data_IF_098264969392
#
_entry.id   IF_098264969392
#
_cell.length_a   1.000
_cell.length_b   1.000
_cell.length_c   1.000
_cell.angle_alpha   90.00
_cell.angle_beta   90.00
_cell.angle_gamma   90.00
#
_symmetry.space_group_name_H-M   'P 1'
#
loop_
_entity.id
_entity.type
_entity.pdbx_description
1 polymer ?
#
# COMPACT_ATOMS: atom_id res chain seq x y z
N UNK A 1 12.86 -27.42 9.67
CA UNK A 1 13.14 -26.27 10.39
C UNK A 1 12.52 -24.68 9.29
N UNK A 2 11.20 -24.52 9.31
CA UNK A 2 11.14 -23.12 8.87
C UNK A 2 11.60 -21.92 8.91
N UNK A 3 12.30 -21.60 7.87
CA UNK A 3 12.70 -20.53 7.20
C UNK A 3 11.32 -19.05 7.51
N UNK A 4 11.82 -18.25 8.27
CA UNK A 4 10.80 -17.70 8.25
C UNK A 4 11.06 -16.28 7.68
N UNK A 5 10.31 -16.52 6.28
CA UNK A 5 10.80 -15.69 5.02
C UNK A 5 9.49 -14.16 5.08
N UNK A 6 9.65 -13.12 4.74
CA UNK A 6 8.79 -12.19 5.00
C UNK A 6 8.14 -12.65 3.13
N UNK A 7 6.63 -12.74 2.82
CA UNK A 7 5.92 -12.95 1.90
C UNK A 7 6.48 -11.80 1.10
N UNK A 8 6.58 -11.86 -0.03
CA UNK A 8 7.51 -11.18 -1.41
C UNK A 8 7.06 -9.43 -1.34
N UNK A 9 5.87 -9.66 -0.94
CA UNK A 9 4.94 -8.35 -1.18
C UNK A 9 4.70 -7.68 0.32
N UNK A 10 5.14 -7.67 0.97
CA UNK A 10 5.31 -7.12 2.47
C UNK A 10 6.46 -5.78 2.73
N UNK A 11 5.73 -4.69 3.04
CA UNK A 11 6.59 -3.48 3.45
C UNK A 11 6.07 -2.93 4.37
N UNK A 12 7.17 -2.62 5.86
CA UNK A 12 7.06 -2.51 7.29
C UNK A 12 6.46 -0.83 7.01
N UNK A 13 5.11 -0.54 7.62
CA UNK A 13 4.50 0.86 7.98
C UNK A 13 5.38 1.62 9.25
N UNK A 14 5.68 2.32 9.35
CA UNK A 14 6.16 3.08 10.26
C UNK A 14 5.49 4.52 10.52
N UNK A 15 5.13 4.13 11.56
CA UNK A 15 4.27 5.47 12.37
C UNK A 15 5.27 6.99 12.63
N UNK A 16 4.98 7.90 12.15
CA UNK A 16 5.49 9.12 12.22
C UNK A 16 6.23 9.31 13.77
N UNK A 17 5.37 8.87 14.22
CA UNK A 17 5.36 9.24 16.05
C UNK A 17 6.49 8.48 16.81
N UNK A 18 6.88 7.42 15.91
CA UNK A 18 8.22 6.81 15.66
C UNK A 18 9.61 7.39 15.67
N UNK A 19 9.53 8.17 14.56
CA UNK A 19 10.33 8.91 14.08
C UNK A 19 11.09 10.33 14.73
N UNK A 20 12.32 10.65 14.61
CA UNK A 20 12.36 11.53 15.38
C UNK A 20 12.17 13.15 14.74
N UNK A 21 12.23 13.36 14.19
CA UNK A 21 11.38 14.34 13.13
C UNK A 21 10.11 14.16 12.40
N UNK A 22 9.23 12.91 12.96
CA UNK A 22 7.81 13.20 13.09
C UNK A 22 7.51 13.02 11.37
N UNK A 23 6.75 13.63 10.73
CA UNK A 23 6.37 13.53 9.52
C UNK A 23 7.43 14.10 8.63
N UNK A 24 8.07 14.96 8.88
CA UNK A 24 9.38 15.85 8.00
C UNK A 24 10.59 15.08 7.79
N UNK A 25 10.74 13.66 8.73
CA UNK A 25 11.52 12.39 8.55
C UNK A 25 11.30 12.41 7.60
N UNK A 26 13.03 11.88 6.66
CA UNK A 26 13.41 11.87 5.24
C UNK A 26 12.46 10.08 5.08
N UNK A 27 12.69 9.28 5.73
CA UNK A 27 12.20 8.11 6.21
C UNK A 27 11.04 7.81 6.22
N UNK A 28 9.80 8.76 6.54
CA UNK A 28 8.59 8.70 6.80
C UNK A 28 8.02 9.23 5.61
N UNK A 29 7.52 7.66 4.96
CA UNK A 29 6.36 6.88 4.00
C UNK A 29 5.02 7.17 4.32
N UNK A 30 3.99 7.64 3.85
CA UNK A 30 2.52 7.79 4.14
C UNK A 30 2.07 6.45 3.62
N UNK A 31 1.47 5.75 4.56
CA UNK A 31 0.39 4.44 4.52
C UNK A 31 -0.28 4.68 2.72
N UNK A 32 -0.60 5.03 1.94
CA UNK A 32 -0.80 5.06 0.63
C UNK A 32 -0.04 4.76 -0.05
N UNK A 33 0.98 5.67 0.18
CA UNK A 33 1.94 5.65 -0.73
C UNK A 33 2.85 4.34 -0.83
N UNK A 34 2.82 3.66 0.23
CA UNK A 34 3.21 2.52 0.63
C UNK A 34 2.09 1.35 -0.32
N UNK A 35 1.17 1.12 -0.38
CA UNK A 35 -0.29 0.30 -0.77
C UNK A 35 0.26 0.53 -2.04
N UNK A 36 0.37 1.69 -2.70
CA UNK A 36 1.03 1.42 -4.09
C UNK A 36 1.78 1.24 -4.59
N UNK A 37 2.70 1.33 -4.16
CA UNK A 37 4.10 0.67 -4.29
C UNK A 37 4.05 -1.17 -4.19
N UNK A 38 3.02 -1.30 -3.11
CA UNK A 38 2.68 -2.90 -3.27
C UNK A 38 2.26 -2.84 -4.49
N UNK A 39 1.14 -2.09 -4.41
CA UNK A 39 -0.07 -2.66 -6.51
C UNK A 39 1.06 -2.79 -7.45
N UNK A 40 2.37 -2.00 -7.25
CA UNK A 40 2.70 -1.70 -8.83
C UNK A 40 4.29 -2.88 -8.57
N UNK A 41 4.31 -3.25 -7.48
CA UNK A 41 5.94 -4.26 -7.71
C UNK A 41 4.43 -5.94 -7.40
N UNK A 42 3.83 -5.53 -7.28
CA UNK A 42 2.58 -7.35 -8.12
C UNK A 42 2.39 -7.27 -9.21
N UNK A 43 2.18 -6.09 -10.19
CA UNK A 43 1.87 -5.82 -11.18
C UNK A 43 3.21 -5.82 -12.16
N UNK A 44 4.33 -5.66 -11.41
CA UNK A 44 5.80 -5.69 -12.30
C UNK A 44 5.98 -7.03 -12.39
N UNK A 45 5.66 -8.25 -11.65
CA UNK A 45 5.88 -9.63 -11.32
C UNK A 45 4.81 -10.41 -12.24
N UNK A 46 3.91 -9.47 -12.76
CA UNK A 46 2.58 -10.19 -13.88
C UNK A 46 2.23 -10.88 -13.05
N UNK A 47 2.02 -10.92 -11.91
CA UNK A 47 1.09 -11.84 -11.00
C UNK A 47 -0.23 -11.22 -11.70
N UNK A 48 -1.45 -11.84 -11.81
CA UNK A 48 -2.93 -10.95 -12.29
C UNK A 48 -3.66 -10.39 -11.71
N UNK A 49 -3.58 -9.84 -10.57
CA UNK A 49 -4.92 -9.34 -9.77
C UNK A 49 -5.84 -9.42 -10.35
N UNK A 50 -7.00 -10.16 -9.91
CA UNK A 50 -8.43 -9.65 -11.00
C UNK A 50 -8.93 -8.29 -9.86
N UNK A 51 -8.61 -8.06 -8.51
CA UNK A 51 -9.23 -6.93 -8.07
C UNK A 51 -8.05 -6.71 -7.31
N UNK A 52 -8.17 -5.41 -6.54
CA UNK A 52 -7.99 -4.76 -5.06
C UNK A 52 -8.50 -5.02 -3.75
N UNK A 53 -8.33 -5.31 -3.13
CA UNK A 53 -9.17 -5.08 -1.79
C UNK A 53 -8.74 -4.06 -0.74
N UNK A 54 -9.55 -2.90 -0.50
CA UNK A 54 -8.89 -2.05 0.25
C UNK A 54 -9.54 -1.47 1.31
N UNK A 55 -9.10 -1.65 2.33
CA UNK A 55 -9.83 -1.29 3.95
C UNK A 55 -10.17 -0.25 3.84
N UNK A 56 -11.54 -0.05 4.79
CA UNK A 56 -11.69 0.85 5.43
C UNK A 56 -11.04 2.66 5.09
N UNK A 57 -9.99 2.23 5.78
CA UNK A 57 -9.21 3.65 6.23
C UNK A 57 -8.47 4.27 4.94
N UNK A 58 -8.57 3.32 3.90
CA UNK A 58 -8.31 4.09 2.74
C UNK A 58 -9.68 4.06 1.35
N UNK A 59 -10.36 3.74 1.48
CA UNK A 59 -11.62 3.72 0.73
C UNK A 59 -12.19 5.67 1.05
N UNK A 60 -11.64 6.48 1.52
CA UNK A 60 -11.96 7.20 1.93
C UNK A 60 -10.65 8.71 1.48
N UNK A 61 -9.81 7.66 0.69
CA UNK A 61 -8.45 8.57 0.04
C UNK A 61 -8.30 8.96 -1.12
N UNK A 62 -8.72 10.21 -1.63
CA UNK A 62 -8.86 10.10 -2.81
C UNK A 62 -7.98 9.94 -3.77
N UNK A 63 -6.84 10.36 -3.55
CA UNK A 63 -5.54 10.44 -4.21
C UNK A 63 -5.02 8.66 -4.03
N UNK A 64 -5.41 7.74 -3.16
CA UNK A 64 -4.92 6.53 -3.78
C UNK A 64 -6.56 5.89 -4.55
N UNK A 65 -7.38 6.21 -4.65
CA UNK A 65 -8.45 5.44 -5.65
C UNK A 65 -8.09 6.12 -6.99
N UNK A 66 -7.49 7.55 -7.30
CA UNK A 66 -7.36 7.72 -8.64
C UNK A 66 -5.90 7.16 -8.89
N UNK A 67 -5.41 6.93 -8.19
CA UNK A 67 -3.60 5.96 -8.65
C UNK A 67 -4.37 4.43 -9.11
N UNK A 68 -5.36 4.45 -8.36
CA UNK A 68 -5.66 2.62 -8.61
C UNK A 68 -6.62 2.75 -10.03
N UNK A 69 -7.41 3.86 -10.32
CA UNK A 69 -7.83 3.84 -11.47
C UNK A 69 -6.77 4.09 -12.81
N UNK A 70 -6.28 4.95 -12.34
CA UNK A 70 -4.83 5.42 -13.44
C UNK A 70 -4.16 3.56 -14.26
N UNK A 71 -4.05 2.64 -12.70
CA UNK A 71 -3.46 1.71 -13.32
C UNK A 71 -4.75 0.88 -13.96
N UNK A 72 -5.63 1.30 -14.31
CA UNK A 72 -6.53 0.46 -14.66
C UNK A 72 -7.05 -1.08 -13.69
N UNK A 73 -7.24 -0.87 -12.69
CA UNK A 73 -7.59 -2.23 -11.61
C UNK A 73 -8.93 -2.20 -11.07
N UNK A 74 -9.25 -3.26 -11.55
CA UNK A 74 -10.78 -3.65 -10.37
C UNK A 74 -10.53 -3.31 -8.57
N UNK A 75 -11.15 -2.36 -8.16
CA UNK A 75 -10.96 -2.43 -6.57
C UNK A 75 -12.01 -2.73 -6.17
N UNK A 76 -12.53 -3.36 -4.70
CA UNK A 76 -13.33 -3.29 -3.37
C UNK A 76 -13.16 -2.23 -2.76
N UNK A 77 -13.43 -1.80 -2.38
CA UNK A 77 -12.94 -0.50 -1.25
C UNK A 77 -14.46 -0.42 -0.07
N UNK A 78 -13.98 -0.46 0.89
CA UNK A 78 -14.57 -0.34 2.12
C UNK A 78 -14.82 0.76 2.76
N UNK A 79 -16.02 2.03 2.51
CA UNK A 79 -16.11 3.32 3.56
C UNK A 79 -16.32 3.32 4.72
N UNK A 80 -15.53 4.00 5.25
CA UNK A 80 -15.53 4.23 6.72
C UNK A 80 -15.66 5.42 7.48
#
# INVERSE_FOLDING_TARGET
DGVRSLPLDVELYQSSSSLPEGKDDKEFIKKPDLAIKLVQKTLFRKHRPGIVLVDGGYGNNSSFLQELERLELNYIGGLA
#
